data_IF_019062391969
#
_entry.id   IF_019062391969
#
_cell.length_a   1.000
_cell.length_b   1.000
_cell.length_c   1.000
_cell.angle_alpha   90.00
_cell.angle_beta   90.00
_cell.angle_gamma   90.00
#
_symmetry.space_group_name_H-M   'P 1'
#
loop_
_entity.id
_entity.type
_entity.pdbx_description
1 polymer ?
#
# COMPACT_ATOMS: atom_id res chain seq x y z
N UNK A 1 -0.03 19.84 -23.59
CA UNK A 1 1.22 19.37 -22.75
C UNK A 1 0.82 18.17 -21.37
N UNK A 2 1.36 17.30 -20.83
CA UNK A 2 0.88 16.94 -19.91
C UNK A 2 2.45 16.59 -19.22
N UNK A 3 1.81 17.38 -17.78
CA UNK A 3 2.86 17.80 -16.88
C UNK A 3 2.51 16.74 -15.16
N UNK A 4 3.66 16.40 -14.75
CA UNK A 4 3.37 15.25 -13.77
C UNK A 4 3.89 16.12 -12.24
N UNK A 5 3.51 16.09 -11.11
CA UNK A 5 4.41 16.61 -10.41
C UNK A 5 5.45 15.68 -9.49
N UNK A 6 4.84 13.87 -9.96
CA UNK A 6 5.79 13.03 -9.21
C UNK A 6 5.44 11.49 -10.23
N UNK A 7 6.15 10.85 -10.12
CA UNK A 7 6.42 9.78 -10.93
C UNK A 7 6.79 8.88 -10.19
N UNK A 8 6.32 7.84 -10.39
CA UNK A 8 6.59 6.62 -9.33
C UNK A 8 7.10 5.46 -10.58
N UNK A 9 7.62 4.66 -10.17
CA UNK A 9 8.24 3.65 -11.36
C UNK A 9 7.86 2.39 -9.97
N UNK A 10 7.26 1.24 -10.78
CA UNK A 10 6.77 -0.05 -10.34
C UNK A 10 4.96 0.38 -9.74
N UNK A 11 4.36 -0.16 -9.46
CA UNK A 11 3.18 0.25 -9.20
C UNK A 11 3.25 -1.51 -8.45
N UNK A 12 3.44 -1.85 -7.64
CA UNK A 12 2.98 -3.05 -6.68
C UNK A 12 2.77 -2.58 -5.62
N UNK A 13 2.80 -3.18 -4.36
CA UNK A 13 2.32 -3.20 -3.08
C UNK A 13 2.72 -1.77 -2.43
N UNK A 14 4.07 -1.10 -3.11
CA UNK A 14 4.57 -0.10 -2.43
C UNK A 14 4.44 1.02 -2.87
N UNK A 15 4.27 0.78 -4.07
CA UNK A 15 4.05 2.02 -5.27
C UNK A 15 2.99 2.15 -5.61
N UNK A 16 1.95 1.41 -5.67
CA UNK A 16 0.76 1.72 -5.92
C UNK A 16 0.22 2.32 -4.64
N UNK A 17 0.75 1.93 -3.06
CA UNK A 17 0.34 3.21 -1.90
C UNK A 17 0.82 4.48 -2.29
N UNK A 18 1.84 4.62 -2.78
CA UNK A 18 2.65 6.02 -2.68
C UNK A 18 1.65 6.49 -3.81
N UNK A 19 1.18 5.72 -5.10
CA UNK A 19 0.57 6.94 -5.77
C UNK A 19 -0.51 7.19 -5.32
N UNK A 20 -1.49 6.41 -4.75
CA UNK A 20 -2.91 6.66 -3.85
C UNK A 20 -2.82 7.79 -2.88
N UNK A 21 -1.48 7.87 -2.14
CA UNK A 21 -1.58 8.90 -0.79
C UNK A 21 -0.94 10.18 -1.31
N UNK A 22 -0.48 10.27 -2.77
CA UNK A 22 0.04 11.47 -3.87
C UNK A 22 -0.93 12.13 -4.17
N UNK A 23 -2.11 10.91 -4.98
CA UNK A 23 -3.28 11.68 -5.46
C UNK A 23 -3.80 12.08 -4.57
N UNK A 24 -4.05 11.66 -3.53
CA UNK A 24 -5.05 12.15 -2.34
C UNK A 24 -4.74 13.56 -1.89
N UNK A 25 -3.38 14.09 -1.85
CA UNK A 25 -2.53 14.82 -1.29
C UNK A 25 -2.69 16.34 -2.71
N UNK A 26 -3.44 15.79 -3.85
CA UNK A 26 -3.43 16.74 -4.92
C UNK A 26 -2.19 16.67 -5.91
N UNK A 27 -1.27 15.80 -6.00
CA UNK A 27 -0.48 15.89 -6.96
C UNK A 27 -1.33 15.13 -8.18
N UNK A 28 -0.04 15.55 -8.80
CA UNK A 28 -0.38 14.99 -10.22
C UNK A 28 0.64 13.96 -10.93
N UNK A 29 0.12 12.18 -10.33
CA UNK A 29 1.15 11.05 -10.28
C UNK A 29 0.94 10.78 -11.45
N UNK A 30 2.11 10.05 -11.90
CA UNK A 30 2.10 8.69 -13.16
C UNK A 30 2.57 8.04 -12.60
N UNK A 31 2.23 7.01 -12.67
CA UNK A 31 2.66 5.55 -12.26
C UNK A 31 2.98 4.82 -13.57
N UNK A 32 4.34 4.20 -13.90
CA UNK A 32 4.58 3.42 -14.53
C UNK A 32 5.24 1.90 -14.41
N UNK A 33 4.67 0.61 -14.57
CA UNK A 33 4.99 -0.61 -14.30
C UNK A 33 5.71 -1.19 -15.86
N UNK A 34 6.04 -2.34 -15.49
CA UNK A 34 6.23 -3.39 -16.65
C UNK A 34 5.80 -4.06 -16.96
N UNK A 35 4.71 -4.26 -15.77
CA UNK A 35 3.50 -5.18 -16.26
C UNK A 35 2.20 -4.46 -16.09
N UNK A 36 0.65 -4.88 -16.39
CA UNK A 36 -0.54 -4.77 -16.01
C UNK A 36 -0.39 -4.65 -14.65
N UNK A 37 -1.59 -4.06 -14.06
CA UNK A 37 -2.39 -3.16 -13.11
C UNK A 37 -2.62 -4.90 -12.14
N UNK A 38 -2.14 -5.35 -10.87
CA UNK A 38 -2.19 -6.65 -9.84
C UNK A 38 -1.69 -7.47 -10.76
N UNK A 39 -0.33 -7.00 -11.34
CA UNK A 39 0.76 -8.68 -11.79
C UNK A 39 0.60 -9.36 -10.75
N UNK A 40 1.68 -10.62 -10.81
CA UNK A 40 1.84 -11.49 -10.17
C UNK A 40 3.80 -11.50 -10.22
N UNK A 41 4.21 -10.32 -10.71
CA UNK A 41 5.59 -10.46 -10.40
C UNK A 41 5.97 -9.59 -9.62
N UNK A 42 5.81 -9.25 -8.86
CA UNK A 42 6.40 -8.65 -7.20
C UNK A 42 6.31 -9.55 -6.16
N UNK A 43 7.15 -8.87 -5.29
CA UNK A 43 7.07 -9.61 -4.18
C UNK A 43 6.08 -9.64 -3.07
N UNK A 44 5.08 -9.08 -3.36
CA UNK A 44 3.47 -9.06 -2.32
C UNK A 44 2.82 -9.57 -3.05
N UNK A 45 3.02 -10.26 -4.30
CA UNK A 45 2.11 -11.59 -4.58
C UNK A 45 2.16 -12.53 -3.45
N UNK A 46 0.54 -12.80 -3.63
CA UNK A 46 0.56 -14.22 -2.70
C UNK A 46 -1.10 -14.10 -2.57
N UNK A 47 -1.64 -15.05 -2.00
CA UNK A 47 -2.87 -15.75 -1.46
C UNK A 47 -3.44 -14.48 -0.24
N UNK A 48 -2.39 -14.44 0.14
CA UNK A 48 -2.27 -14.09 1.70
C UNK A 48 -1.20 -13.36 2.11
N UNK A 49 -1.31 -12.10 3.00
CA UNK A 49 -0.33 -11.55 3.84
C UNK A 49 -0.28 -11.56 5.64
N UNK A 50 0.91 -11.59 6.11
CA UNK A 50 0.58 -11.07 7.37
C UNK A 50 0.85 -9.43 7.89
N UNK A 51 0.34 -8.98 8.99
CA UNK A 51 0.63 -8.00 9.68
C UNK A 51 0.92 -8.34 10.90
N UNK A 52 1.89 -7.96 11.42
CA UNK A 52 2.03 -7.76 13.43
C UNK A 52 2.38 -7.03 13.73
N UNK A 53 1.59 -5.91 14.83
CA UNK A 53 2.21 -5.48 16.02
C UNK A 53 2.98 -5.18 16.68
N UNK A 54 3.07 -6.77 17.08
CA UNK A 54 4.23 -7.28 18.13
C UNK A 54 5.74 -7.31 17.28
N UNK A 55 6.34 -6.62 16.94
CA UNK A 55 7.95 -6.57 15.85
C UNK A 55 8.98 -6.33 16.74
N UNK A 56 9.54 -7.52 17.19
CA UNK A 56 10.70 -7.95 17.52
C UNK A 56 12.12 -7.04 17.03
N UNK A 57 12.00 -7.05 16.04
CA UNK A 57 13.71 -6.51 15.22
C UNK A 57 13.87 -5.49 15.70
N UNK A 58 12.71 -4.09 15.95
CA UNK A 58 13.06 -2.88 16.29
C UNK A 58 11.88 -2.65 16.48
N UNK A 59 11.77 -1.69 17.85
CA UNK A 59 10.72 -1.04 18.58
C UNK A 59 10.11 0.22 17.23
N UNK A 60 10.87 0.94 16.60
CA UNK A 60 10.66 2.32 16.07
C UNK A 60 9.72 1.65 14.78
N UNK A 61 9.29 0.14 14.54
CA UNK A 61 8.87 -0.51 13.78
C UNK A 61 7.17 -0.12 13.99
N UNK A 62 6.65 -0.37 15.35
CA UNK A 62 5.69 -0.34 15.90
C UNK A 62 4.91 0.35 15.47
N UNK A 63 5.19 1.59 15.80
CA UNK A 63 4.04 2.78 15.75
C UNK A 63 3.62 2.83 13.89
N UNK A 64 4.96 2.40 12.97
CA UNK A 64 4.02 2.02 11.52
C UNK A 64 3.21 1.08 11.49
N UNK A 65 3.64 -0.27 12.34
CA UNK A 65 2.59 -0.58 12.04
C UNK A 65 1.76 -0.82 12.42
N UNK A 66 1.06 -0.07 13.59
CA UNK A 66 0.13 0.79 13.92
C UNK A 66 -0.53 1.36 12.67
N UNK A 67 -0.06 2.44 12.48
CA UNK A 67 -0.65 3.07 11.22
C UNK A 67 -1.16 2.38 10.13
N UNK A 68 -0.24 1.22 9.76
CA UNK A 68 -0.60 0.42 8.84
C UNK A 68 -2.02 -0.52 9.08
N UNK A 69 -2.35 -0.75 10.43
CA UNK A 69 -3.67 -1.45 11.00
C UNK A 69 -4.71 -0.51 10.45
N UNK A 70 -4.59 1.20 11.02
CA UNK A 70 -5.30 2.11 10.52
C UNK A 70 -6.09 2.44 9.53
N UNK A 71 -4.43 2.09 8.72
CA UNK A 71 -5.06 2.53 6.99
C UNK A 71 -5.73 1.25 6.83
N UNK A 72 -5.21 0.04 6.93
CA UNK A 72 -5.78 -1.11 6.36
C UNK A 72 -7.72 -1.33 6.63
N UNK A 73 -7.93 -0.96 7.87
CA UNK A 73 -9.29 -0.78 8.21
C UNK A 73 -10.42 0.23 7.57
N UNK A 74 -9.12 1.92 7.16
CA UNK A 74 -9.99 2.83 6.25
C UNK A 74 -10.10 2.03 5.02
N UNK A 75 -9.29 1.33 4.69
CA UNK A 75 -9.52 0.74 3.11
C UNK A 75 -10.50 -0.45 2.92
N UNK A 76 -10.42 -0.89 4.17
CA UNK A 76 -11.91 -1.93 4.13
C UNK A 76 -13.21 -0.96 4.09
N UNK A 77 -13.29 -0.05 4.76
CA UNK A 77 -14.59 0.92 5.02
C UNK A 77 -14.67 1.26 3.96
N UNK A 78 -13.70 2.00 3.24
CA UNK A 78 -13.94 2.90 1.99
C UNK A 78 -14.12 2.00 0.50
N UNK A 79 -13.83 0.24 0.31
CA UNK A 79 -14.06 -0.66 -0.38
C UNK A 79 -15.23 -1.36 0.00
N UNK A 80 -15.86 -1.24 1.34
CA UNK A 80 -16.69 -1.69 1.70
C UNK A 80 -16.49 -3.60 1.11
N UNK A 81 -15.46 -3.63 1.77
CA UNK A 81 -14.84 -5.09 1.60
C UNK A 81 -13.93 -6.04 2.86
N UNK A 82 -14.23 -6.49 3.63
CA UNK A 82 -13.33 -7.16 4.65
C UNK A 82 -12.00 -7.23 4.01
N UNK A 83 -11.04 -7.07 4.38
CA UNK A 83 -9.17 -6.98 3.85
C UNK A 83 -8.71 -7.55 5.29
N UNK A 84 -8.73 -7.20 6.25
CA UNK A 84 -7.94 -7.99 7.51
C UNK A 84 -8.64 -8.47 8.17
N UNK A 85 -8.27 -9.63 8.67
CA UNK A 85 -8.27 -10.40 9.33
C UNK A 85 -7.75 -10.24 11.00
N UNK A 86 -8.09 -10.64 12.33
CA UNK A 86 -7.38 -10.19 13.55
C UNK A 86 -7.67 -11.60 14.31
N UNK A 87 -6.09 -12.53 13.85
CA UNK A 87 -6.11 -14.14 14.62
C UNK A 87 -4.87 -13.51 15.67
N UNK A 88 -5.25 -13.66 16.64
CA UNK A 88 -4.19 -13.69 17.95
C UNK A 88 -3.64 -12.54 18.23
#
# INVERSE_FOLDING_TARGET
MHSFDVIVVGSGGMGSAAVCHLARRGARVLALDRFPLAHDRGSSHGQTRLIRLAYFEHPDYVPLLRRARELWRSLERESGTPLLTECG
#
